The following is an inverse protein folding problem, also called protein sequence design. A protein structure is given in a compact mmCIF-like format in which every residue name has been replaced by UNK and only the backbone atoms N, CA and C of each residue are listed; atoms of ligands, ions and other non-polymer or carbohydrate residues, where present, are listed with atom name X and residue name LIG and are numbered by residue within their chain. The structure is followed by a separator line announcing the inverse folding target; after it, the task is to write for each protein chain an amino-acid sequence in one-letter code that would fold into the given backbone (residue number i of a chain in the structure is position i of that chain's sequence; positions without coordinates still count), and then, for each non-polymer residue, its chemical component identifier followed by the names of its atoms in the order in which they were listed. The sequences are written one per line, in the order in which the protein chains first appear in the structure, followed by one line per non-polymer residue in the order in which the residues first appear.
data_IF_259119135420
#
_entry.id   IF_259119135420
#
_cell.length_a   1.000
_cell.length_b   1.000
_cell.length_c   1.000
_cell.angle_alpha   90.00
_cell.angle_beta   90.00
_cell.angle_gamma   90.00
#
_symmetry.space_group_name_H-M   'P 1'
#
loop_
_entity.id
_entity.type
_entity.pdbx_description
1 polymer ?
#
# COMPACT_ATOMS: atom_id res chain seq x y z
N UNK A 1 10.02 1.47 -8.66
CA UNK A 1 9.54 0.21 -8.38
C UNK A 1 8.01 1.02 -9.21
N UNK A 2 7.42 -0.38 -10.48
CA UNK A 2 6.38 0.24 -10.78
C UNK A 2 5.07 -0.57 -10.60
N UNK A 3 4.65 -0.98 -9.57
CA UNK A 3 3.73 -2.44 -9.02
C UNK A 3 2.49 -1.05 -8.67
N UNK A 4 2.63 0.31 -8.12
CA UNK A 4 1.12 1.22 -7.51
C UNK A 4 0.65 1.34 -8.49
N UNK A 5 0.51 1.35 -9.74
CA UNK A 5 -0.60 1.32 -10.51
C UNK A 5 -1.37 0.15 -10.45
N UNK A 6 -0.59 -0.90 -10.02
CA UNK A 6 -1.51 -2.60 -10.23
C UNK A 6 -1.85 -2.17 -8.91
N UNK A 7 -1.74 -1.85 -7.72
CA UNK A 7 -2.24 -2.03 -6.07
C UNK A 7 -3.45 -0.42 -6.57
N UNK A 8 -3.17 0.43 -6.85
CA UNK A 8 -4.41 1.78 -7.14
C UNK A 8 -4.96 0.80 -8.42
N UNK A 9 -4.76 0.08 -9.27
CA UNK A 9 -6.25 -0.56 -10.19
C UNK A 9 -7.06 -1.42 -9.16
N UNK A 10 -6.31 -2.36 -8.54
CA UNK A 10 -7.42 -3.14 -7.78
C UNK A 10 -7.75 -2.97 -6.42
N UNK A 11 -7.60 -1.41 -6.39
CA UNK A 11 -7.71 -0.78 -5.15
C UNK A 11 -9.42 -0.15 -5.58
N UNK A 12 -9.04 0.48 -6.80
CA UNK A 12 -10.33 0.72 -7.50
C UNK A 12 -11.17 -0.45 -7.76
N UNK A 13 -10.92 -1.72 -8.10
CA UNK A 13 -11.86 -2.36 -8.52
C UNK A 13 -12.63 -2.74 -7.06
N UNK A 14 -11.91 -2.69 -5.94
CA UNK A 14 -12.54 -3.20 -4.41
C UNK A 14 -12.95 -1.94 -3.75
N UNK A 15 -13.84 -0.96 -4.68
CA UNK A 15 -14.46 0.14 -4.08
C UNK A 15 -13.81 1.07 -3.37
N UNK A 16 -11.93 0.88 -3.41
CA UNK A 16 -11.37 2.28 -2.47
C UNK A 16 -11.14 3.37 -3.98
N UNK A 17 -12.07 4.52 -3.69
CA UNK A 17 -12.13 5.75 -5.10
C UNK A 17 -11.31 7.03 -4.20
N UNK A 18 -11.13 6.87 -3.20
CA UNK A 18 -10.18 8.11 -2.53
C UNK A 18 -8.69 7.68 -3.26
N UNK A 19 -8.29 8.79 -4.25
CA UNK A 19 -7.12 8.62 -4.93
C UNK A 19 -5.72 9.27 -3.97
N UNK A 20 -6.08 10.76 -3.23
CA UNK A 20 -5.85 10.85 -2.33
C UNK A 20 -4.89 10.25 -1.23
N UNK A 21 -6.02 9.21 -0.64
CA UNK A 21 -6.03 8.25 0.81
C UNK A 21 -5.36 6.99 -0.13
N UNK A 22 -5.21 7.20 -1.03
CA UNK A 22 -3.76 5.93 -1.56
C UNK A 22 -2.99 6.18 -1.78
N UNK A 23 -2.56 7.29 -2.17
CA UNK A 23 -1.75 8.06 -2.74
C UNK A 23 -0.22 8.49 -0.97
N UNK A 24 -1.75 8.21 -0.18
CA UNK A 24 -1.10 8.58 1.31
C UNK A 24 -0.46 7.29 1.77
N UNK A 25 -1.36 6.02 1.84
CA UNK A 25 -0.94 4.72 2.10
C UNK A 25 0.15 4.51 1.13
N UNK A 26 0.63 4.62 0.01
CA UNK A 26 1.15 4.15 -0.34
C UNK A 26 2.66 4.76 0.20
N UNK A 27 3.16 6.17 0.28
CA UNK A 27 3.76 6.86 0.72
C UNK A 27 4.12 6.43 2.38
N UNK A 28 3.10 5.94 2.58
CA UNK A 28 3.43 5.60 4.46
C UNK A 28 4.27 3.98 4.41
N UNK A 29 3.61 3.59 3.88
CA UNK A 29 4.41 1.89 3.27
C UNK A 29 5.86 2.23 2.77
N UNK A 30 5.81 2.73 1.55
CA UNK A 30 7.26 3.06 1.04
C UNK A 30 8.55 3.53 2.06
N UNK A 31 7.93 4.99 2.58
CA UNK A 31 8.44 5.48 3.43
C UNK A 31 8.16 6.03 4.95
N UNK A 32 7.98 4.80 6.01
CA UNK A 32 7.28 5.02 7.34
C UNK A 32 8.04 5.95 7.78
N UNK A 33 7.36 6.46 8.95
CA UNK A 33 8.13 7.78 9.97
C UNK A 33 7.27 7.76 11.07
N UNK A 34 8.61 7.55 12.40
CA UNK A 34 7.77 7.64 13.72
C UNK A 34 7.98 8.72 14.25
N UNK A 35 7.44 10.07 14.00
CA UNK A 35 7.41 10.93 14.97
C UNK A 35 7.95 11.75 13.75
N UNK A 36 9.36 12.52 13.83
CA UNK A 36 9.54 12.96 12.75
C UNK A 36 11.17 12.39 12.03
N UNK A 37 11.45 10.83 13.19
CA UNK A 37 12.38 10.18 12.02
C UNK A 37 11.69 9.58 10.69
N UNK A 38 12.61 9.29 9.77
CA UNK A 38 12.70 8.35 9.04
C UNK A 38 12.91 7.49 9.18
N UNK A 39 12.09 6.21 8.71
CA UNK A 39 12.84 4.64 8.87
C UNK A 39 13.08 4.70 7.08
N UNK A 40 13.86 3.45 7.24
CA UNK A 40 14.40 2.32 5.78
C UNK A 40 13.01 2.48 5.22
N UNK A 41 13.41 2.52 3.50
CA UNK A 41 12.70 2.11 2.67
C UNK A 41 11.52 0.89 2.81
N UNK A 42 10.26 0.43 2.98
CA UNK A 42 9.81 -0.34 3.25
C UNK A 42 10.09 -1.26 5.04
N UNK A 43 10.78 -0.47 5.67
CA UNK A 43 11.30 -0.60 7.17
C UNK A 43 9.92 -1.57 7.56
N UNK A 44 8.42 -0.89 7.37
CA UNK A 44 7.56 -1.34 8.23
C UNK A 44 6.66 -1.92 7.12
N UNK A 45 7.04 -2.44 6.12
CA UNK A 45 6.06 -3.32 5.12
C UNK A 45 5.20 -4.28 5.55
N UNK A 46 4.46 -4.41 6.83
CA UNK A 46 4.26 -5.78 7.75
C UNK A 46 2.74 -5.06 7.88
N UNK A 47 2.44 -5.90 8.90
CA UNK A 47 1.39 -5.87 9.75
C UNK A 47 0.98 -4.42 10.75
N UNK A 48 1.93 -4.59 10.93
CA UNK A 48 2.21 -3.13 12.19
C UNK A 48 1.82 -1.99 11.31
N UNK A 49 2.77 -1.69 10.42
CA UNK A 49 2.18 -0.42 9.24
C UNK A 49 0.55 -0.20 8.81
N UNK A 50 -0.31 -1.64 8.70
CA UNK A 50 -1.78 -1.48 8.83
C UNK A 50 -2.25 -1.29 9.46
N UNK A 51 -1.76 -2.02 11.26
CA UNK A 51 -2.11 -1.19 12.56
C UNK A 51 -2.23 0.78 12.62
N UNK A 52 -1.02 0.85 11.93
CA UNK A 52 -1.12 2.12 11.95
C UNK A 52 -1.52 3.09 10.81
N UNK A 53 -1.66 3.20 9.92
CA UNK A 53 -2.79 3.45 8.78
C UNK A 53 -3.67 3.45 9.46
N UNK A 54 -4.29 2.45 10.09
CA UNK A 54 -5.60 2.31 10.32
C UNK A 54 -6.11 3.46 11.65
N UNK A 55 -4.83 3.76 12.84
CA UNK A 55 -5.47 4.52 13.75
C UNK A 55 -5.38 5.69 12.66
N UNK A 56 -4.19 6.30 12.01
CA UNK A 56 -4.07 7.21 10.87
C UNK A 56 -4.84 7.93 10.43
N UNK A 57 -5.30 6.81 9.55
CA UNK A 57 -6.49 7.18 8.46
C UNK A 57 -7.52 6.55 8.39
N UNK A 58 -8.12 5.51 9.29
CA UNK A 58 -9.11 4.93 8.71
C UNK A 58 -9.21 2.94 8.17
N UNK A 59 -10.23 2.90 8.13
CA UNK A 59 -10.69 1.82 7.96
C UNK A 59 -10.22 1.41 6.01
N UNK A 60 -10.94 2.55 5.39
CA UNK A 60 -10.30 2.38 4.09
C UNK A 60 -9.22 2.18 3.98
N UNK A 61 -8.44 3.05 4.68
CA UNK A 61 -6.91 2.99 4.40
C UNK A 61 -5.91 1.65 4.69
N UNK A 62 -6.68 1.30 5.60
CA UNK A 62 -6.05 -0.10 6.24
C UNK A 62 -6.23 -0.92 5.22
N UNK A 63 -7.36 -1.12 4.74
CA UNK A 63 -7.76 -2.47 3.68
C UNK A 63 -6.95 -1.90 2.66
N UNK A 64 -6.84 -0.75 2.08
CA UNK A 64 -5.85 -0.73 0.86
C UNK A 64 -4.43 -0.95 1.16
N UNK A 65 -3.90 -0.59 2.47
CA UNK A 65 -2.92 -1.13 3.07
C UNK A 65 -2.34 -2.74 3.18
N UNK A 66 -3.86 -3.63 3.12
CA UNK A 66 -3.67 -4.78 3.44
C UNK A 66 -3.41 -5.53 2.23
N UNK A 67 -4.66 -5.01 1.32
CA UNK A 67 -4.39 -5.04 -0.36
C UNK A 67 -2.60 -5.34 -0.75
N UNK A 68 -2.45 -3.74 -0.20
CA UNK A 68 -0.63 -4.05 -0.91
C UNK A 68 0.45 -4.50 -0.34
N UNK A 69 -0.13 -5.35 0.73
CA UNK A 69 0.85 -6.10 1.45
C UNK A 69 0.43 -7.84 0.93
N UNK A 70 -0.65 -8.08 0.61
CA UNK A 70 -1.37 -9.19 -0.14
C UNK A 70 -0.51 -9.42 -1.29
N UNK A 71 -0.71 -8.18 -2.23
CA UNK A 71 -0.52 -8.27 -3.45
C UNK A 71 1.24 -8.35 -3.83
N UNK A 72 2.17 -7.74 -2.96
CA UNK A 72 3.38 -8.13 -2.61
C UNK A 72 3.96 -9.18 -2.30
N UNK A 73 3.54 -9.67 -1.29
CA UNK A 73 3.33 -11.17 -0.81
C UNK A 73 3.25 -12.27 -1.74
N UNK A 74 2.20 -12.14 -2.41
CA UNK A 74 1.91 -13.64 -3.41
C UNK A 74 2.31 -13.36 -4.73
N UNK A 75 3.51 -12.06 -5.27
CA UNK A 75 3.87 -12.15 -6.40
C UNK A 75 3.32 -11.96 -7.59
N UNK A 76 1.64 -11.77 -7.17
CA UNK A 76 0.85 -11.46 -8.24
C UNK A 76 0.89 -10.00 -9.02
N UNK A 77 1.39 -9.04 -8.43
CA UNK A 77 1.89 -7.64 -9.01
C UNK A 77 2.44 -7.90 -10.12
N UNK A 78 3.59 -8.78 -10.00
CA UNK A 78 4.72 -9.14 -10.77
C UNK A 78 4.59 -10.14 -12.01
N UNK A 79 3.44 -10.61 -11.78
CA UNK A 79 3.00 -11.80 -13.00
C UNK A 79 1.44 -10.92 -14.01
N UNK A 80 0.92 -10.52 -12.94
CA UNK A 80 0.20 -9.15 -13.57
C UNK A 80 1.06 -7.81 -14.52
N UNK A 81 2.02 -8.04 -13.89
CA UNK A 81 3.26 -7.19 -14.86
C UNK A 81 3.87 -7.51 -16.17
N UNK A 82 4.12 -8.73 -15.91
CA UNK A 82 4.48 -9.78 -17.11
C UNK A 82 3.25 -10.23 -17.84
N UNK A 83 1.91 -10.69 -17.92
CA UNK A 83 1.30 -10.86 -18.34
C UNK A 83 0.78 -9.62 -19.22
N UNK A 84 0.92 -8.06 -18.77
CA UNK A 84 0.58 -6.94 -19.38
C UNK A 84 1.48 -6.37 -20.42
N UNK A 85 2.41 -7.05 -20.69
CA UNK A 85 4.04 -6.84 -21.63
C UNK A 85 3.60 -7.03 -22.85
#
# INVERSE_FOLDING_TARGET
MPGWRIHRRIGRFLGIQDEGLMKRVDRMLDFPRVGKLRLPHKALHNTDCVLWIWMELGDEAANYALLHLALDRSRLSRLIEELEK
#
